data_IF_705864638429
#
_entry.id   IF_705864638429
#
_cell.length_a   1.000
_cell.length_b   1.000
_cell.length_c   1.000
_cell.angle_alpha   90.00
_cell.angle_beta   90.00
_cell.angle_gamma   90.00
#
_symmetry.space_group_name_H-M   'P 1'
#
loop_
_entity.id
_entity.type
_entity.pdbx_description
1 polymer ?
#
# COMPACT_ATOMS: atom_id res chain seq x y z
N UNK A 1 -33.08 79.74 28.11
CA UNK A 1 -34.22 78.96 28.13
C UNK A 1 -34.72 77.30 27.36
N UNK A 2 -34.78 76.07 27.78
CA UNK A 2 -35.06 75.68 29.09
C UNK A 2 -34.97 73.85 29.17
N UNK A 3 -34.59 73.81 30.69
CA UNK A 3 -34.47 72.59 31.21
C UNK A 3 -34.08 71.15 30.43
N UNK A 4 -33.36 70.20 30.62
CA UNK A 4 -33.39 69.13 31.65
C UNK A 4 -34.24 68.23 31.37
N UNK A 5 -33.98 66.81 31.05
CA UNK A 5 -34.51 66.16 31.98
C UNK A 5 -33.23 64.97 31.70
N UNK A 6 -32.39 64.75 33.23
CA UNK A 6 -31.22 63.33 33.44
C UNK A 6 -32.39 62.12 33.15
N UNK A 7 -31.61 61.06 32.81
CA UNK A 7 -32.24 59.50 33.00
C UNK A 7 -31.23 58.90 33.22
N UNK A 8 -30.50 58.84 34.41
CA UNK A 8 -29.73 57.79 35.01
C UNK A 8 -30.14 56.74 34.92
N UNK A 9 -29.78 55.39 34.09
CA UNK A 9 -29.69 54.11 34.08
C UNK A 9 -28.82 53.20 34.84
N UNK A 10 -28.84 52.80 35.87
CA UNK A 10 -28.08 52.20 37.14
C UNK A 10 -28.63 50.67 36.11
N UNK A 11 -27.16 50.31 35.39
CA UNK A 11 -27.06 49.01 35.02
C UNK A 11 -26.68 48.15 36.31
N UNK A 12 -27.03 47.23 37.32
CA UNK A 12 -26.92 46.35 38.52
C UNK A 12 -25.83 45.35 37.47
N UNK A 13 -24.87 45.41 38.12
CA UNK A 13 -24.27 43.50 37.95
C UNK A 13 -24.58 42.76 38.37
N UNK A 14 -25.53 41.93 38.22
CA UNK A 14 -25.75 40.74 38.86
C UNK A 14 -24.39 39.50 37.72
N UNK A 15 -23.09 39.42 38.64
CA UNK A 15 -22.33 38.43 38.07
C UNK A 15 -23.08 37.00 39.05
N UNK A 16 -23.91 36.40 38.32
CA UNK A 16 -24.23 35.09 38.32
C UNK A 16 -23.11 34.12 38.17
N UNK A 17 -22.70 33.49 39.75
CA UNK A 17 -21.85 32.14 39.62
C UNK A 17 -22.70 30.54 39.16
N UNK A 18 -21.83 31.31 37.41
CA UNK A 18 -21.94 30.16 36.43
C UNK A 18 -20.90 29.34 37.43
N UNK A 19 -21.10 27.78 37.95
CA UNK A 19 -20.45 27.23 38.56
C UNK A 19 -19.70 26.66 37.16
N UNK A 20 -18.65 26.10 36.49
CA UNK A 20 -17.92 25.70 35.42
C UNK A 20 -18.46 24.57 35.49
N UNK A 21 -19.99 23.98 34.49
CA UNK A 21 -19.86 22.65 34.13
C UNK A 21 -18.65 22.61 33.70
N UNK A 22 -17.99 21.23 34.24
CA UNK A 22 -17.13 20.70 33.73
C UNK A 22 -17.59 19.59 33.09
N UNK A 23 -18.30 20.02 31.95
CA UNK A 23 -18.19 18.93 30.64
C UNK A 23 -17.20 18.53 30.31
N UNK A 24 -16.24 17.79 30.96
CA UNK A 24 -15.17 17.30 30.48
C UNK A 24 -15.85 15.98 29.46
N UNK A 25 -16.17 16.17 28.34
CA UNK A 25 -16.05 14.62 27.73
C UNK A 25 -15.52 13.76 28.49
N UNK A 26 -16.94 12.75 28.64
CA UNK A 26 -16.20 11.27 29.43
C UNK A 26 -15.27 10.52 28.48
N UNK A 27 -14.44 10.98 29.26
CA UNK A 27 -13.04 10.02 28.00
C UNK A 27 -13.15 8.94 27.53
N UNK A 28 -14.10 8.48 26.62
CA UNK A 28 -14.56 7.35 26.23
C UNK A 28 -12.97 6.67 25.81
N UNK A 29 -13.35 5.00 26.73
CA UNK A 29 -11.97 4.38 27.53
C UNK A 29 -11.62 3.96 25.78
N UNK A 30 -10.68 4.58 25.56
CA UNK A 30 -10.27 3.52 24.21
C UNK A 30 -10.52 2.20 24.35
N UNK A 31 -11.32 1.51 23.74
CA UNK A 31 -11.28 0.03 23.69
C UNK A 31 -10.42 -0.50 23.40
N UNK A 32 -9.52 -1.09 23.60
CA UNK A 32 -8.45 -1.94 23.30
C UNK A 32 -8.64 -2.72 22.11
N UNK A 33 -7.21 -1.87 21.23
CA UNK A 33 -7.31 -2.36 19.27
C UNK A 33 -7.87 -3.87 19.62
N UNK A 34 -8.74 -4.60 18.21
CA UNK A 34 -8.76 -5.57 18.32
C UNK A 34 -7.38 -6.74 18.10
N UNK A 35 -7.72 -7.87 18.58
CA UNK A 35 -6.83 -8.82 18.93
C UNK A 35 -6.61 -9.03 17.45
N UNK A 36 -5.53 -9.33 16.58
CA UNK A 36 -5.23 -9.90 15.49
C UNK A 36 -6.29 -11.48 15.36
N UNK A 37 -7.15 -11.38 14.31
CA UNK A 37 -7.50 -12.72 14.16
C UNK A 37 -6.91 -14.38 14.10
N UNK A 38 -7.38 -15.21 14.41
CA UNK A 38 -6.13 -16.48 14.39
C UNK A 38 -6.74 -17.07 13.40
N UNK A 39 -6.85 -15.86 12.35
CA UNK A 39 -7.11 -17.03 10.79
C UNK A 39 -5.73 -16.99 10.63
N UNK A 40 -5.16 -18.62 9.87
CA UNK A 40 -6.28 -18.86 8.33
C UNK A 40 -7.17 -19.86 8.96
N UNK A 41 -8.26 -20.21 8.32
CA UNK A 41 -9.09 -21.56 7.66
C UNK A 41 -8.17 -23.06 7.98
N UNK A 42 -7.03 -22.71 7.83
CA UNK A 42 -6.40 -24.02 8.00
C UNK A 42 -5.05 -23.91 9.06
N UNK A 43 -3.70 -24.36 8.35
CA UNK A 43 -2.02 -24.52 9.18
C UNK A 43 -1.73 -23.27 8.11
N UNK A 44 -1.49 -21.98 8.90
CA UNK A 44 -0.92 -20.97 8.83
C UNK A 44 0.67 -20.89 7.89
N UNK A 45 0.77 -20.42 7.06
CA UNK A 45 2.53 -20.43 6.78
C UNK A 45 3.10 -19.82 7.17
N UNK A 46 4.44 -19.81 7.06
CA UNK A 46 5.25 -19.15 8.25
C UNK A 46 5.55 -18.04 7.84
N UNK A 47 5.30 -16.85 8.30
CA UNK A 47 5.06 -15.40 8.47
C UNK A 47 3.93 -14.48 7.47
N UNK A 48 2.93 -15.18 7.38
CA UNK A 48 1.66 -14.85 7.12
C UNK A 48 0.96 -13.59 7.58
N UNK A 49 0.84 -12.47 7.43
CA UNK A 49 0.00 -11.80 7.45
C UNK A 49 -0.76 -11.77 8.83
N UNK A 50 -1.05 -10.43 9.34
CA UNK A 50 -2.03 -10.62 10.70
C UNK A 50 -3.60 -9.68 10.56
N UNK A 51 -4.46 -10.73 9.88
CA UNK A 51 -5.64 -10.29 9.62
C UNK A 51 -6.45 -9.66 10.84
N UNK A 52 -7.26 -8.39 10.45
CA UNK A 52 -8.30 -7.47 11.29
C UNK A 52 -9.14 -7.14 11.08
N UNK A 53 -10.39 -7.01 11.55
CA UNK A 53 -11.48 -7.27 10.78
C UNK A 53 -12.69 -7.72 9.58
N UNK A 54 -12.04 -9.21 9.21
CA UNK A 54 -12.51 -9.97 8.32
C UNK A 54 -13.08 -10.95 9.54
N UNK A 55 -14.90 -10.84 8.62
CA UNK A 55 -16.01 -11.67 9.07
C UNK A 55 -15.90 -13.19 8.67
N UNK A 56 -15.03 -14.46 9.78
CA UNK A 56 -15.29 -15.64 9.08
C UNK A 56 -16.32 -16.50 8.90
N UNK A 57 -17.73 -15.83 8.97
CA UNK A 57 -19.06 -16.37 8.79
C UNK A 57 -19.53 -15.78 7.18
N UNK A 58 -18.93 -14.50 6.83
CA UNK A 58 -19.09 -13.95 5.56
C UNK A 58 -18.57 -14.43 4.41
N UNK A 59 -19.32 -14.80 3.46
CA UNK A 59 -18.76 -16.01 2.42
C UNK A 59 -17.22 -15.18 1.43
N UNK A 60 -17.80 -13.53 1.38
CA UNK A 60 -17.10 -12.57 0.76
C UNK A 60 -15.74 -12.33 1.38
N UNK A 61 -15.32 -12.00 2.92
CA UNK A 61 -14.22 -12.20 3.63
C UNK A 61 -13.31 -13.54 3.64
N UNK A 62 -14.45 -14.60 4.02
CA UNK A 62 -13.76 -16.01 3.43
C UNK A 62 -12.99 -16.21 2.35
N UNK A 63 -13.38 -15.56 0.89
CA UNK A 63 -12.76 -15.40 -0.21
C UNK A 63 -11.48 -14.57 -0.01
N UNK A 64 -11.61 -13.18 0.14
CA UNK A 64 -10.45 -12.51 0.61
C UNK A 64 -9.35 -12.84 1.38
N UNK A 65 -9.86 -13.48 2.16
CA UNK A 65 -8.77 -13.99 3.33
C UNK A 65 -8.08 -15.14 2.66
N UNK A 66 -8.67 -16.34 1.54
CA UNK A 66 -8.09 -17.44 1.12
C UNK A 66 -7.51 -16.62 0.00
N UNK A 67 -7.54 -15.62 -0.61
CA UNK A 67 -6.57 -14.91 -1.56
C UNK A 67 -5.68 -14.63 -1.07
N UNK A 68 -5.70 -13.80 0.58
CA UNK A 68 -4.27 -13.36 0.96
C UNK A 68 -3.61 -14.74 1.56
N UNK A 69 -4.34 -15.62 1.76
CA UNK A 69 -3.70 -16.82 1.96
C UNK A 69 -2.25 -17.63 1.24
N UNK A 70 -3.47 -17.75 -0.28
CA UNK A 70 -2.67 -18.25 -0.82
C UNK A 70 -1.70 -17.35 -1.75
N UNK A 71 -1.51 -16.37 -1.93
CA UNK A 71 -0.68 -15.61 -2.52
C UNK A 71 0.95 -15.77 -1.73
N UNK A 72 0.61 -15.52 0.20
CA UNK A 72 1.94 -16.38 0.59
C UNK A 72 2.03 -17.48 0.22
N UNK A 73 1.22 -18.72 0.85
CA UNK A 73 1.21 -19.79 1.41
C UNK A 73 2.11 -20.85 0.04
N UNK A 74 0.98 -20.90 -1.37
CA UNK A 74 1.39 -20.77 -2.40
C UNK A 74 2.67 -20.57 -3.21
N UNK A 75 3.44 -19.75 -2.66
CA UNK A 75 4.75 -19.06 -2.44
C UNK A 75 4.81 -18.03 -3.85
N UNK A 76 3.80 -17.50 -4.15
CA UNK A 76 3.81 -16.24 -5.47
C UNK A 76 4.17 -15.12 -4.69
N UNK A 77 4.51 -14.45 -3.41
CA UNK A 77 4.54 -13.40 -2.94
C UNK A 77 6.18 -13.80 -2.50
N UNK A 78 6.68 -14.52 -2.59
CA UNK A 78 8.48 -15.29 -2.12
C UNK A 78 8.70 -15.48 -3.73
N UNK A 79 7.83 -16.33 -4.68
CA UNK A 79 8.68 -15.80 -5.63
C UNK A 79 8.97 -14.40 -6.79
N UNK A 80 7.76 -13.71 -6.52
CA UNK A 80 7.56 -12.59 -7.06
C UNK A 80 9.17 -11.28 -6.74
N UNK A 81 8.73 -11.70 -5.46
CA UNK A 81 10.10 -10.52 -4.58
C UNK A 81 11.43 -11.42 -4.63
N UNK A 82 11.84 -12.85 -4.79
CA UNK A 82 12.84 -13.02 -5.01
C UNK A 82 13.60 -13.12 -6.68
N UNK A 83 12.35 -13.15 -7.51
CA UNK A 83 13.29 -12.71 -8.61
C UNK A 83 13.62 -11.45 -8.94
N UNK A 84 12.72 -10.31 -8.68
CA UNK A 84 12.78 -8.50 -8.07
C UNK A 84 14.42 -8.81 -7.85
N UNK A 85 14.80 -9.49 -6.30
CA UNK A 85 15.57 -9.06 -5.87
C UNK A 85 16.75 -9.53 -6.63
N UNK A 86 17.20 -11.25 -7.17
CA UNK A 86 17.97 -11.78 -8.45
C UNK A 86 18.10 -10.57 -9.66
N UNK A 87 17.37 -9.93 -9.77
CA UNK A 87 16.99 -8.82 -11.22
C UNK A 87 17.96 -7.64 -10.87
N UNK A 88 17.91 -7.22 -9.39
CA UNK A 88 18.50 -6.14 -9.04
C UNK A 88 20.18 -6.09 -8.59
N UNK A 89 20.20 -7.49 -8.16
CA UNK A 89 21.31 -8.02 -7.79
C UNK A 89 22.40 -8.04 -8.68
N UNK A 90 21.99 -8.43 -10.06
CA UNK A 90 22.62 -8.45 -11.21
C UNK A 90 22.23 -7.63 -12.30
N UNK A 91 21.66 -6.64 -12.32
CA UNK A 91 20.95 -5.78 -13.12
C UNK A 91 20.81 -6.42 -14.38
N UNK A 92 20.06 -7.24 -13.91
CA UNK A 92 19.16 -7.74 -15.40
C UNK A 92 17.87 -7.01 -16.46
N UNK A 93 17.80 -7.65 -17.69
CA UNK A 93 16.89 -6.69 -18.03
C UNK A 93 15.64 -5.91 -17.60
N UNK A 94 14.83 -6.39 -16.34
CA UNK A 94 13.73 -6.28 -15.71
C UNK A 94 14.36 -5.14 -14.76
N UNK A 95 15.49 -5.44 -14.17
CA UNK A 95 15.92 -4.51 -12.63
C UNK A 95 15.93 -3.09 -14.20
N UNK A 96 16.88 -3.14 -14.94
CA UNK A 96 17.31 -1.58 -15.77
C UNK A 96 16.13 -1.01 -16.35
N UNK A 97 14.97 -1.43 -16.31
CA UNK A 97 13.98 -1.00 -16.69
C UNK A 97 12.89 -0.12 -16.04
N UNK A 98 13.51 -0.55 -14.42
CA UNK A 98 12.46 0.40 -13.49
C UNK A 98 13.71 0.61 -12.27
N UNK A 99 14.66 0.86 -12.61
CA UNK A 99 15.83 1.42 -11.51
C UNK A 99 17.25 1.64 -12.41
N UNK A 100 18.03 3.08 -12.21
CA UNK A 100 19.46 3.52 -12.62
C UNK A 100 20.75 1.82 -12.16
N UNK A 101 21.17 1.66 -12.87
CA UNK A 101 22.43 0.94 -12.65
C UNK A 101 23.12 1.31 -11.59
N UNK A 102 23.75 0.99 -10.87
CA UNK A 102 24.55 1.52 -9.65
C UNK A 102 25.91 2.03 -10.20
N UNK A 103 26.26 2.91 -9.84
CA UNK A 103 27.58 3.88 -9.91
C UNK A 103 28.83 3.28 -8.67
N UNK A 104 29.99 4.29 -9.31
CA UNK A 104 30.75 4.34 -8.18
C UNK A 104 30.29 5.22 -6.54
N UNK A 105 29.07 6.04 -7.61
CA UNK A 105 28.76 6.97 -6.31
C UNK A 105 27.14 6.84 -5.72
N UNK A 106 26.93 5.54 -6.17
CA UNK A 106 25.66 5.24 -5.97
C UNK A 106 25.17 3.79 -5.50
N UNK A 107 24.50 2.96 -4.92
CA UNK A 107 23.91 1.80 -4.13
C UNK A 107 22.63 1.21 -4.81
N UNK A 108 22.13 1.75 -5.58
CA UNK A 108 21.10 1.55 -6.44
C UNK A 108 20.13 -0.12 -6.68
N UNK A 109 21.43 -0.85 -6.82
CA UNK A 109 20.92 -2.16 -7.06
C UNK A 109 20.93 -3.03 -5.22
N UNK A 110 22.09 -2.50 -4.60
CA UNK A 110 21.79 -3.06 -3.80
C UNK A 110 20.76 -2.66 -2.26
N UNK A 111 20.32 -1.41 -2.44
CA UNK A 111 19.27 -0.82 -2.12
C UNK A 111 17.73 -1.39 -2.47
N UNK A 112 17.67 -2.01 -3.50
CA UNK A 112 16.90 -2.18 -4.29
C UNK A 112 16.62 -4.18 -3.70
N UNK A 113 17.76 -4.34 -3.88
CA UNK A 113 18.19 -5.83 -3.72
C UNK A 113 17.75 -6.36 -2.26
N UNK A 114 18.03 -5.56 -1.40
CA UNK A 114 18.20 -5.23 0.36
C UNK A 114 16.41 -5.51 0.62
N UNK A 115 15.99 -4.30 -0.05
CA UNK A 115 14.07 -4.42 0.26
C UNK A 115 13.75 -5.47 0.13
N UNK A 116 13.75 -6.13 -1.13
CA UNK A 116 13.19 -7.38 -1.86
C UNK A 116 13.18 -8.65 -1.51
N UNK A 117 14.76 -8.47 -0.32
CA UNK A 117 15.34 -9.54 0.07
C UNK A 117 14.26 -9.31 1.72
N UNK A 118 14.27 -8.59 2.24
CA UNK A 118 13.88 -8.18 3.44
C UNK A 118 12.20 -9.46 3.24
N UNK A 119 11.53 -8.93 2.30
CA UNK A 119 10.48 -8.99 1.90
C UNK A 119 10.53 -11.18 1.78
N UNK A 120 11.15 -11.14 0.76
CA UNK A 120 11.30 -12.70 0.18
C UNK A 120 11.81 -13.53 1.28
N UNK A 121 12.62 -13.07 2.35
CA UNK A 121 13.01 -13.90 2.93
C UNK A 121 14.60 -14.19 2.69
N UNK A 122 15.48 -14.08 3.36
CA UNK A 122 17.20 -14.19 2.84
C UNK A 122 18.01 -15.60 2.72
N UNK A 123 16.81 -16.66 3.53
CA UNK A 123 17.29 -17.99 3.54
C UNK A 123 16.53 -19.01 3.26
N UNK A 124 16.15 -20.06 2.51
CA UNK A 124 15.43 -20.88 2.40
C UNK A 124 14.91 -21.52 3.85
N UNK A 125 15.56 -20.93 5.18
CA UNK A 125 14.44 -21.34 6.45
C UNK A 125 13.59 -20.52 6.75
N UNK A 126 13.63 -19.27 6.27
CA UNK A 126 12.87 -18.33 6.54
C UNK A 126 11.48 -18.73 6.23
N UNK A 127 11.07 -19.63 5.64
CA UNK A 127 9.58 -20.31 5.76
C UNK A 127 8.69 -20.11 4.32
N UNK A 128 8.16 -19.57 4.42
CA UNK A 128 7.03 -19.04 3.58
C UNK A 128 7.27 -17.96 2.58
N UNK A 129 8.12 -16.98 3.66
CA UNK A 129 7.94 -15.39 2.79
C UNK A 129 9.05 -14.64 4.26
N UNK A 130 9.55 -13.81 3.62
CA UNK A 130 10.60 -13.41 4.80
C UNK A 130 9.98 -13.05 6.08
N UNK A 131 10.42 -12.88 7.32
CA UNK A 131 9.78 -12.36 8.38
C UNK A 131 9.47 -11.48 8.71
N UNK A 132 10.00 -9.87 8.49
CA UNK A 132 9.45 -8.85 8.04
C UNK A 132 7.69 -8.99 8.09
N UNK A 133 7.50 -9.76 6.95
CA UNK A 133 6.04 -9.95 6.29
C UNK A 133 4.78 -10.22 7.28
N UNK A 134 5.28 -11.03 8.48
CA UNK A 134 4.77 -11.41 9.43
C UNK A 134 4.20 -10.49 10.44
N UNK A 135 4.81 -9.12 10.62
CA UNK A 135 4.46 -8.37 11.01
C UNK A 135 3.67 -7.16 10.66
N UNK A 136 3.20 -7.20 9.44
CA UNK A 136 2.34 -6.27 9.06
C UNK A 136 1.33 -6.66 9.00
N UNK A 137 -0.03 -5.52 9.01
CA UNK A 137 -1.78 -6.10 9.01
C UNK A 137 -2.53 -5.41 8.10
N UNK A 138 -2.99 -6.44 7.77
CA UNK A 138 -4.31 -6.59 6.43
C UNK A 138 -5.20 -6.24 7.84
N UNK A 139 -6.38 -5.10 7.00
CA UNK A 139 -7.44 -4.18 7.58
C UNK A 139 -8.24 -4.73 6.75
N UNK A 140 -9.51 -4.98 7.26
CA UNK A 140 -11.02 -4.88 6.06
C UNK A 140 -12.12 -4.04 6.78
N UNK A 141 -12.10 -3.06 7.42
CA UNK A 141 -12.29 -1.71 7.74
C UNK A 141 -12.23 -0.35 7.08
N UNK A 142 -11.67 -0.72 5.80
CA UNK A 142 -11.53 0.45 4.74
C UNK A 142 -12.89 1.00 4.26
N UNK A 143 -13.96 0.62 4.37
CA UNK A 143 -15.20 1.09 3.33
C UNK A 143 -16.34 1.44 5.03
N UNK A 144 -16.87 2.64 5.16
CA UNK A 144 -18.13 2.77 6.07
C UNK A 144 -19.35 2.68 5.10
N UNK A 145 -19.45 1.05 4.93
CA UNK A 145 -21.08 0.81 4.05
C UNK A 145 -21.84 1.16 5.16
N UNK A 146 -22.31 2.48 5.38
CA UNK A 146 -23.54 2.03 6.16
C UNK A 146 -24.67 2.31 5.20
N UNK A 147 -25.26 0.39 5.50
CA UNK A 147 -26.56 0.30 4.58
C UNK A 147 -27.81 1.63 5.04
N UNK A 148 -28.41 2.43 4.05
CA UNK A 148 -29.40 3.37 4.09
C UNK A 148 -30.37 3.33 5.71
N UNK A 149 -30.77 1.71 5.53
CA UNK A 149 -32.11 1.70 6.64
C UNK A 149 -30.60 1.82 7.81
N UNK A 150 -29.72 1.61 8.13
CA UNK A 150 -29.35 1.98 9.67
C UNK A 150 -29.09 3.56 9.99
N UNK A 151 -29.19 4.29 8.77
CA UNK A 151 -29.85 6.02 9.18
C UNK A 151 -30.52 6.44 9.76
N UNK A 152 -32.00 5.31 9.09
CA UNK A 152 -33.04 5.66 10.35
C UNK A 152 -33.43 5.97 11.66
N UNK A 153 -31.92 4.65 12.34
CA UNK A 153 -32.40 4.59 13.61
C UNK A 153 -31.48 5.71 14.29
N UNK A 154 -30.58 6.11 13.77
CA UNK A 154 -28.99 7.36 14.04
C UNK A 154 -29.34 8.54 14.42
N UNK A 155 -30.55 8.97 14.51
CA UNK A 155 -30.65 10.84 15.29
C UNK A 155 -31.09 10.99 16.34
N UNK A 156 -30.87 10.11 17.21
CA UNK A 156 -30.92 10.40 18.65
C UNK A 156 -29.78 10.20 19.60
N UNK A 157 -28.80 10.01 18.94
CA UNK A 157 -27.70 10.29 19.97
C UNK A 157 -26.35 10.71 19.05
N UNK A 158 -24.95 12.00 19.38
CA UNK A 158 -23.89 12.16 18.66
C UNK A 158 -22.75 11.14 19.15
N UNK A 159 -23.04 9.83 18.95
CA UNK A 159 -22.17 8.78 19.62
C UNK A 159 -21.16 8.64 18.00
N UNK A 160 -20.25 10.28 18.01
CA UNK A 160 -18.80 9.64 17.48
C UNK A 160 -18.28 7.97 17.21
N UNK A 161 -18.27 7.69 16.35
CA UNK A 161 -17.66 6.19 15.77
C UNK A 161 -16.28 6.26 15.83
N UNK A 162 -15.85 5.84 17.12
CA UNK A 162 -14.29 6.25 16.71
C UNK A 162 -13.36 4.97 16.60
N UNK A 163 -13.56 4.50 15.13
CA UNK A 163 -12.95 2.91 15.35
C UNK A 163 -12.55 2.82 13.36
N UNK A 164 -12.46 3.45 12.95
CA UNK A 164 -13.03 3.47 11.68
C UNK A 164 -11.17 3.46 10.83
N UNK A 165 -10.65 2.49 10.12
CA UNK A 165 -9.00 2.83 10.12
C UNK A 165 -9.05 4.10 8.42
N UNK A 166 -8.28 4.94 8.71
CA UNK A 166 -8.24 5.87 7.58
C UNK A 166 -9.20 7.20 7.65
N UNK A 167 -10.19 6.93 8.58
CA UNK A 167 -11.69 8.18 8.77
C UNK A 167 -10.98 9.16 9.01
N UNK A 168 -9.95 9.32 10.07
CA UNK A 168 -9.26 11.14 9.72
C UNK A 168 -7.93 11.09 9.14
N UNK A 169 -7.52 10.49 8.20
CA UNK A 169 -6.15 10.73 7.40
C UNK A 169 -6.73 12.46 6.24
N UNK A 170 -5.76 13.01 6.46
CA UNK A 170 -6.45 14.23 5.84
C UNK A 170 -5.94 14.16 4.55
N UNK A 171 -5.76 13.11 4.07
CA UNK A 171 -5.36 13.01 2.25
C UNK A 171 -6.04 12.49 1.74
N UNK A 172 -7.08 11.91 2.49
CA UNK A 172 -8.47 11.28 1.84
C UNK A 172 -8.14 10.07 1.44
N UNK A 173 -7.59 9.55 1.93
CA UNK A 173 -6.76 7.94 1.32
C UNK A 173 -8.15 6.84 1.87
N UNK A 174 -8.75 6.45 0.82
CA UNK A 174 -9.70 5.88 1.15
C UNK A 174 -10.25 4.68 -0.62
N UNK A 175 -11.21 4.42 -0.60
CA UNK A 175 -11.98 3.35 -1.73
C UNK A 175 -12.44 4.15 -2.25
N UNK A 176 -12.95 5.20 -2.29
CA UNK A 176 -13.49 6.09 -2.90
C UNK A 176 -13.21 6.56 -3.91
N UNK A 177 -12.12 6.98 -4.17
CA UNK A 177 -11.42 7.10 -5.65
C UNK A 177 -11.60 6.00 -6.54
N UNK A 178 -12.26 6.44 -7.78
CA UNK A 178 -12.12 5.51 -9.18
C UNK A 178 -10.83 4.61 -9.60
N UNK A 179 -10.78 3.29 -9.33
CA UNK A 179 -9.55 2.42 -8.97
C UNK A 179 -9.04 2.53 -8.18
N UNK A 180 -9.12 3.27 -7.17
CA UNK A 180 -8.00 2.74 -6.07
C UNK A 180 -7.90 0.76 -5.63
N UNK A 181 -7.04 0.69 -5.89
CA UNK A 181 -6.54 -1.21 -5.39
C UNK A 181 -6.03 -0.94 -4.10
N UNK A 182 -5.67 -0.34 -3.41
CA UNK A 182 -5.36 -0.50 -1.75
C UNK A 182 -4.64 0.48 -1.49
N UNK A 183 -4.38 0.83 -0.08
CA UNK A 183 -3.28 1.59 0.55
C UNK A 183 -2.59 1.24 1.80
N UNK A 184 -1.77 1.90 2.10
CA UNK A 184 -1.11 2.08 3.17
C UNK A 184 -1.15 3.31 4.10
N UNK A 185 -1.25 3.12 5.89
CA UNK A 185 -1.51 3.99 6.62
C UNK A 185 -1.31 3.57 7.59
N UNK A 186 -0.72 4.46 8.95
CA UNK A 186 -0.20 4.55 10.05
C UNK A 186 -1.56 4.66 10.71
N UNK A 187 -1.98 3.59 11.46
CA UNK A 187 -3.64 3.71 12.12
C UNK A 187 -3.70 4.64 12.86
N UNK A 188 -4.00 6.09 13.71
CA UNK A 188 -3.92 6.85 14.72
C UNK A 188 -4.52 6.18 15.89
N UNK A 189 -5.43 5.37 15.64
CA UNK A 189 -5.70 4.25 17.07
C UNK A 189 -4.78 3.54 17.76
N UNK A 190 -3.98 2.75 16.90
CA UNK A 190 -3.06 1.91 17.14
C UNK A 190 -1.90 2.22 17.17
N UNK A 191 -1.72 3.30 16.26
CA UNK A 191 -0.20 3.80 15.33
C UNK A 191 0.62 2.43 14.78
N UNK A 192 -0.35 1.20 14.12
CA UNK A 192 0.01 0.40 13.84
C UNK A 192 -0.11 1.03 12.03
N UNK A 193 0.87 0.47 11.29
CA UNK A 193 0.99 0.63 9.89
C UNK A 193 -0.46 -0.63 9.25
N UNK A 194 -1.10 -0.15 8.25
CA UNK A 194 -1.94 -1.66 8.71
C UNK A 194 -2.36 -1.16 7.10
N UNK A 195 -2.30 -1.93 6.19
CA UNK A 195 -2.77 -1.99 4.44
C UNK A 195 -4.21 -2.75 4.33
N UNK A 196 -5.16 -1.88 3.72
CA UNK A 196 -6.14 -2.23 3.20
C UNK A 196 -6.31 -2.39 1.79
N UNK A 197 -7.05 -2.92 1.29
CA UNK A 197 -7.71 -3.53 0.20
C UNK A 197 -9.08 -3.37 -0.26
N UNK A 198 -8.68 -2.17 -1.59
CA UNK A 198 -10.32 -1.83 -2.14
C UNK A 198 -10.74 -3.08 -3.05
N UNK A 199 -12.63 -2.94 -3.16
CA UNK A 199 -12.86 -3.87 -3.98
C UNK A 199 -12.01 -4.13 -5.50
N UNK A 200 -11.92 -3.30 -6.28
CA UNK A 200 -10.82 -3.56 -7.60
C UNK A 200 -9.80 -4.66 -7.13
N UNK A 201 -9.10 -4.89 -6.30
CA UNK A 201 -8.27 -5.41 -5.85
C UNK A 201 -8.49 -7.04 -6.00
N UNK A 202 -9.43 -7.41 -5.43
CA UNK A 202 -9.76 -8.69 -5.20
C UNK A 202 -10.73 -9.54 -6.56
N UNK A 203 -10.16 -8.18 -7.62
CA UNK A 203 -10.60 -9.16 -9.12
C UNK A 203 -9.66 -9.77 -9.56
N UNK A 204 -8.25 -8.93 -9.28
CA UNK A 204 -6.96 -9.18 -9.69
C UNK A 204 -6.65 -10.81 -9.44
N UNK A 205 -6.28 -11.63 -10.78
CA UNK A 205 -5.84 -13.05 -10.44
C UNK A 205 -4.31 -13.30 -9.94
N UNK A 206 -3.92 -14.48 -9.57
CA UNK A 206 -2.63 -14.77 -9.36
C UNK A 206 -1.46 -14.49 -10.63
N UNK A 207 -0.86 -13.98 -10.66
CA UNK A 207 0.69 -14.33 -11.40
C UNK A 207 1.05 -15.31 -12.18
N UNK A 208 0.76 -16.44 -11.18
CA UNK A 208 0.56 -17.75 -12.05
C UNK A 208 -0.55 -18.18 -12.88
N UNK A 209 -1.14 -17.18 -12.61
CA UNK A 209 -2.58 -17.49 -14.17
C UNK A 209 -2.36 -16.38 -15.36
N UNK A 210 -1.30 -16.18 -15.37
CA UNK A 210 -0.65 -15.20 -16.25
C UNK A 210 -0.72 -15.38 -17.70
N UNK A 211 -1.53 -15.69 -18.60
CA UNK A 211 -1.16 -16.15 -20.01
C UNK A 211 -0.58 -15.63 -21.09
N UNK A 212 0.95 -16.92 -20.90
CA UNK A 212 2.03 -16.10 -21.41
C UNK A 212 2.21 -15.47 -22.93
N UNK A 213 0.72 -16.02 -23.74
CA UNK A 213 0.55 -15.86 -25.21
C UNK A 213 -0.54 -14.55 -25.39
N UNK A 214 -0.17 -14.49 -24.57
CA UNK A 214 -1.55 -12.95 -24.23
C UNK A 214 -0.70 -11.67 -24.27
N UNK A 215 0.45 -11.50 -23.88
CA UNK A 215 1.26 -10.45 -23.14
C UNK A 215 2.32 -9.88 -24.41
N UNK A 216 2.05 -8.26 -24.64
CA UNK A 216 2.47 -7.32 -24.75
C UNK A 216 4.50 -7.76 -25.54
N UNK A 217 5.28 -7.37 -26.32
CA UNK A 217 6.70 -7.32 -26.33
C UNK A 217 7.24 -6.72 -25.58
N UNK A 218 6.78 -6.01 -24.35
CA UNK A 218 7.40 -5.23 -23.67
C UNK A 218 6.25 -5.62 -22.32
N UNK A 219 6.71 -5.19 -20.81
CA UNK A 219 5.64 -5.32 -20.03
C UNK A 219 4.53 -4.34 -19.91
N UNK A 220 3.70 -5.07 -19.29
CA UNK A 220 2.28 -4.85 -19.47
C UNK A 220 1.49 -4.40 -18.87
N UNK A 221 0.16 -3.78 -18.12
CA UNK A 221 -0.72 -3.88 -16.89
C UNK A 221 -1.61 -5.50 -17.78
N UNK A 222 -1.02 -6.17 -18.73
CA UNK A 222 -1.94 -7.29 -19.33
C UNK A 222 -1.42 -8.64 -17.52
N UNK A 223 -0.12 -8.52 -17.23
CA UNK A 223 0.49 -9.32 -16.51
C UNK A 223 0.23 -8.88 -15.13
N UNK A 224 -0.74 -8.01 -14.79
CA UNK A 224 -1.54 -7.47 -13.83
C UNK A 224 -1.56 -8.74 -12.71
N UNK A 225 -1.59 -8.53 -11.54
CA UNK A 225 -1.95 -9.62 -10.59
C UNK A 225 -2.14 -9.13 -8.74
N UNK A 226 -2.31 -9.76 -7.76
CA UNK A 226 -2.92 -9.40 -6.96
C UNK A 226 -2.21 -9.58 -5.95
N UNK A 227 -0.64 -10.38 -6.14
CA UNK A 227 0.19 -10.24 -5.66
C UNK A 227 1.06 -9.29 -5.94
N UNK A 228 0.96 -8.04 -7.02
CA UNK A 228 1.31 -6.69 -7.14
C UNK A 228 1.61 -5.89 -6.80
N UNK A 229 -0.35 -5.48 -6.71
CA UNK A 229 -0.57 -4.67 -5.84
C UNK A 229 0.02 -4.79 -4.24
N UNK A 230 -0.55 -6.25 -3.49
CA UNK A 230 0.24 -6.75 -2.44
C UNK A 230 1.48 -6.31 -2.16
N UNK A 231 2.72 -6.52 -2.65
CA UNK A 231 3.89 -6.31 -3.23
C UNK A 231 4.33 -4.48 -3.12
N UNK A 232 3.45 -4.11 -4.19
CA UNK A 232 3.30 -2.64 -3.84
C UNK A 232 2.97 -1.92 -1.80
N UNK A 233 2.11 -2.23 -1.60
CA UNK A 233 1.28 -1.80 -0.09
C UNK A 233 3.14 -2.22 0.42
N UNK A 234 3.56 -3.28 0.40
CA UNK A 234 4.43 -3.86 1.74
C UNK A 234 5.23 -2.90 1.63
N UNK A 235 5.66 -2.40 0.41
CA UNK A 235 7.35 -1.55 0.18
C UNK A 235 6.62 -0.48 1.13
N UNK A 236 5.61 -0.06 1.22
CA UNK A 236 5.05 1.08 1.96
C UNK A 236 5.43 0.88 3.44
N UNK A 237 6.32 -0.05 4.18
CA UNK A 237 5.83 -0.08 5.57
C UNK A 237 7.33 0.37 6.00
N UNK A 238 7.57 1.03 6.74
CA UNK A 238 8.44 1.80 7.52
C UNK A 238 9.59 0.21 8.00
N UNK A 239 9.22 -0.54 8.08
CA UNK A 239 10.36 -1.43 8.31
C UNK A 239 10.73 -2.44 6.89
N UNK A 240 10.31 -2.09 5.92
CA UNK A 240 10.85 -2.53 4.71
C UNK A 240 11.62 -1.57 3.28
N UNK A 241 11.77 -0.52 3.94
CA UNK A 241 12.30 0.62 3.18
C UNK A 241 13.46 0.12 3.63
N UNK A 242 14.83 0.41 3.16
CA UNK A 242 16.27 0.82 3.64
C UNK A 242 16.31 1.33 4.50
N UNK A 243 17.21 1.79 5.31
CA UNK A 243 17.68 2.72 5.77
C UNK A 243 19.08 3.04 4.92
N UNK A 244 18.06 3.53 4.01
CA UNK A 244 19.05 3.92 2.65
C UNK A 244 19.50 5.68 3.37
N UNK A 245 20.70 5.93 2.77
CA UNK A 245 21.34 7.46 2.70
C UNK A 245 20.71 8.83 2.77
N UNK A 246 19.12 8.19 2.47
CA UNK A 246 18.18 9.46 2.05
C UNK A 246 17.05 9.13 3.09
N UNK A 247 17.15 8.18 4.17
CA UNK A 247 15.86 8.12 5.29
C UNK A 247 14.77 8.60 4.92
N UNK A 248 14.15 8.23 3.81
CA UNK A 248 12.79 8.31 2.93
C UNK A 248 12.29 7.26 2.85
N UNK A 249 11.15 6.92 3.52
CA UNK A 249 10.09 6.00 3.18
C UNK A 249 9.95 6.26 1.79
N UNK A 250 9.48 4.48 1.48
CA UNK A 250 9.18 4.22 -0.16
C UNK A 250 7.84 4.56 0.11
N UNK A 251 7.31 5.21 -1.26
CA UNK A 251 6.03 6.05 -1.37
C UNK A 251 5.60 5.83 -2.91
N UNK A 252 4.25 6.23 -3.00
CA UNK A 252 3.88 6.53 -4.54
C UNK A 252 4.36 8.00 -4.96
N UNK A 253 5.14 7.96 -5.84
CA UNK A 253 5.73 9.64 -6.65
C UNK A 253 5.11 9.86 -7.85
N UNK A 254 5.72 10.99 -7.70
CA UNK A 254 4.87 11.97 -9.12
C UNK A 254 6.15 12.02 -10.41
N UNK A 255 5.42 11.79 -11.64
CA UNK A 255 6.30 12.19 -12.61
C UNK A 255 5.91 13.68 -12.95
N UNK A 256 6.86 14.15 -13.49
CA UNK A 256 7.26 15.55 -13.88
C UNK A 256 5.80 16.66 -14.73
N UNK A 257 4.79 15.62 -14.82
CA UNK A 257 3.39 16.20 -14.88
C UNK A 257 2.68 16.76 -13.98
N UNK A 258 3.19 15.85 -12.47
CA UNK A 258 2.46 16.38 -11.67
C UNK A 258 1.58 14.76 -11.35
N UNK A 259 1.75 14.03 -12.03
CA UNK A 259 0.50 12.58 -11.90
C UNK A 259 1.46 11.77 -11.39
N UNK A 260 0.96 10.90 -10.65
CA UNK A 260 1.17 9.65 -10.37
C UNK A 260 1.80 8.46 -11.04
N UNK A 261 2.95 8.22 -10.91
CA UNK A 261 3.92 7.32 -11.51
C UNK A 261 3.56 5.44 -11.21
N UNK A 262 2.12 5.47 -11.50
CA UNK A 262 1.22 4.03 -11.67
C UNK A 262 1.46 3.59 -13.19
N UNK A 263 1.62 2.37 -12.95
CA UNK A 263 1.61 1.16 -14.07
C UNK A 263 3.10 1.53 -15.24
N UNK A 264 3.50 0.16 -16.00
CA UNK A 264 4.94 0.29 -16.26
C UNK A 264 5.02 1.37 -16.97
N UNK A 265 4.62 2.11 -17.98
CA UNK A 265 5.10 2.98 -18.73
C UNK A 265 5.38 4.64 -17.94
N UNK A 266 4.36 4.48 -16.38
CA UNK A 266 4.74 6.02 -15.76
C UNK A 266 5.88 5.47 -15.33
N UNK A 267 6.18 4.33 -14.96
CA UNK A 267 7.39 4.37 -13.81
C UNK A 267 8.43 4.35 -14.19
N UNK A 268 8.44 3.87 -16.13
CA UNK A 268 9.57 4.18 -17.14
C UNK A 268 9.97 5.41 -17.30
N UNK A 269 8.71 6.07 -16.87
CA UNK A 269 9.08 7.73 -17.32
C UNK A 269 10.02 8.50 -15.70
N UNK A 270 9.99 8.16 -15.25
CA UNK A 270 10.59 7.85 -13.62
C UNK A 270 12.62 8.33 -14.57
N UNK A 271 12.66 7.25 -15.21
CA UNK A 271 14.33 7.18 -15.42
C UNK A 271 14.87 7.83 -16.67
N UNK A 272 13.53 8.49 -17.41
CA UNK A 272 13.79 9.15 -18.98
C UNK A 272 14.53 10.47 -18.21
N UNK A 273 15.38 10.39 -18.68
CA UNK A 273 16.79 11.97 -18.27
C UNK A 273 16.27 13.29 -18.76
N UNK A 274 15.18 12.59 -20.01
CA UNK A 274 14.33 13.99 -20.86
C UNK A 274 13.04 14.12 -20.03
N UNK A 275 12.75 13.83 -18.84
CA UNK A 275 12.09 13.90 -17.98
C UNK A 275 11.85 14.25 -16.12
N UNK A 276 12.92 13.44 -16.18
CA UNK A 276 13.59 13.63 -14.58
C UNK A 276 14.82 13.39 -14.84
N UNK A 277 15.44 14.29 -13.82
CA UNK A 277 16.77 14.29 -13.95
C UNK A 277 17.34 13.84 -13.06
N UNK A 278 16.48 13.14 -12.02
CA UNK A 278 16.94 12.20 -10.65
C UNK A 278 16.01 11.38 -10.43
N UNK A 279 16.80 10.24 -11.35
CA UNK A 279 16.58 8.76 -11.27
C UNK A 279 16.35 8.24 -10.21
N UNK A 280 17.05 8.75 -8.78
CA UNK A 280 17.14 8.32 -7.35
C UNK A 280 15.78 8.53 -7.13
N UNK A 281 14.75 8.89 -7.77
CA UNK A 281 12.96 9.03 -7.59
C UNK A 281 12.63 7.45 -7.46
N UNK A 282 13.29 7.08 -8.51
CA UNK A 282 12.98 5.19 -8.67
C UNK A 282 12.95 4.40 -7.57
N UNK A 283 13.92 4.73 -6.61
CA UNK A 283 14.19 4.09 -5.15
C UNK A 283 13.07 4.34 -4.61
N UNK A 284 12.40 5.42 -4.64
CA UNK A 284 11.32 5.51 -3.74
C UNK A 284 10.09 5.74 -3.90
N UNK A 285 9.93 4.87 -5.33
CA UNK A 285 8.68 5.01 -5.79
C UNK A 285 7.99 2.77 -5.57
N UNK A 286 7.18 2.72 -5.06
CA UNK A 286 6.79 1.36 -4.49
C UNK A 286 6.42 0.89 -5.84
N UNK A 287 5.63 1.45 -6.38
CA UNK A 287 5.32 0.97 -8.22
C UNK A 287 7.14 0.45 -8.90
N UNK A 288 7.87 1.16 -8.37
CA UNK A 288 8.97 0.65 -9.31
C UNK A 288 9.11 -1.11 -9.20
N UNK A 289 9.32 -1.57 -7.21
CA UNK A 289 8.98 -2.60 -7.13
C UNK A 289 8.44 -3.54 -7.43
N UNK A 290 7.30 -3.14 -7.36
CA UNK A 290 6.64 -4.25 -7.76
C UNK A 290 6.26 -4.37 -9.18
N UNK A 291 6.45 -3.38 -9.99
CA UNK A 291 6.31 -4.28 -11.64
C UNK A 291 7.81 -4.65 -11.75
N UNK A 292 8.55 -4.12 -11.40
CA UNK A 292 10.00 -4.94 -12.12
C UNK A 292 10.42 -6.36 -10.80
N UNK A 293 9.38 -6.41 -10.18
CA UNK A 293 9.01 -8.51 -9.20
C UNK A 293 8.54 -8.93 -10.15
N UNK A 294 7.08 -8.12 -10.51
CA UNK A 294 6.23 -8.87 -11.68
C UNK A 294 6.96 -9.19 -12.30
N UNK A 295 7.56 -8.31 -13.92
CA UNK A 295 8.17 -8.58 -14.53
C UNK A 295 9.35 -9.53 -14.90
N UNK A 296 10.49 -9.35 -13.78
CA UNK A 296 11.40 -10.65 -13.33
C UNK A 296 10.59 -11.86 -13.66
N UNK A 297 9.48 -11.80 -12.68
CA UNK A 297 8.37 -13.34 -12.31
C UNK A 297 8.13 -13.93 -13.80
N UNK A 298 6.88 -13.25 -14.22
CA UNK A 298 6.55 -13.55 -15.71
C UNK A 298 7.56 -13.53 -16.81
N UNK A 299 8.73 -13.24 -16.72
CA UNK A 299 10.14 -13.54 -17.57
C UNK A 299 9.94 -14.71 -17.37
N UNK A 300 10.26 -14.91 -15.92
CA UNK A 300 11.20 -15.86 -15.85
C UNK A 300 10.04 -17.52 -15.89
N UNK A 301 8.51 -17.36 -15.71
CA UNK A 301 7.79 -17.97 -16.13
C UNK A 301 7.45 -18.19 -17.50
N UNK A 302 7.48 -17.10 -18.65
CA UNK A 302 7.11 -17.33 -19.60
C UNK A 302 8.51 -17.92 -20.84
N UNK A 303 9.70 -17.72 -20.17
CA UNK A 303 10.98 -17.56 -21.02
C UNK A 303 10.55 -19.03 -21.65
N UNK A 304 10.84 -19.62 -22.75
CA UNK A 304 11.19 -20.27 -23.53
C UNK A 304 12.39 -21.96 -22.84
N UNK A 305 13.47 -20.72 -22.79
CA UNK A 305 14.39 -21.31 -21.80
C UNK A 305 14.34 -20.60 -20.15
N UNK A 306 14.52 -21.05 -18.98
CA UNK A 306 14.12 -20.40 -18.25
C UNK A 306 16.45 -20.54 -17.44
N UNK A 307 16.63 -21.08 -17.80
CA UNK A 307 18.12 -21.63 -17.84
C UNK A 307 19.08 -20.19 -17.41
N UNK A 308 20.02 -20.42 -16.34
CA UNK A 308 20.77 -19.45 -15.82
C UNK A 308 19.79 -18.09 -16.41
N UNK A 309 20.26 -17.31 -16.99
CA UNK A 309 20.02 -15.50 -17.09
C UNK A 309 18.71 -15.25 -18.51
N UNK A 310 18.86 -16.16 -19.18
CA UNK A 310 18.02 -16.16 -20.80
C UNK A 310 16.60 -16.29 -20.51
N UNK A 311 15.86 -16.32 -19.18
CA UNK A 311 14.59 -15.60 -19.13
C UNK A 311 14.48 -14.14 -18.70
N UNK A 312 15.66 -13.36 -18.58
CA UNK A 312 15.38 -12.16 -18.62
C UNK A 312 15.06 -11.10 -19.97
N UNK A 313 15.43 -11.45 -20.63
CA UNK A 313 15.01 -11.69 -22.16
C UNK A 313 13.73 -12.08 -22.88
N UNK A 314 13.05 -11.99 -22.33
CA UNK A 314 11.55 -12.69 -22.34
C UNK A 314 10.79 -11.75 -22.89
N UNK A 315 10.63 -10.49 -22.40
CA UNK A 315 10.14 -8.88 -22.74
C UNK A 315 12.16 -8.63 -24.04
N UNK A 316 11.23 -7.84 -24.60
CA UNK A 316 12.57 -8.17 -25.66
C UNK A 316 12.46 -6.51 -26.50
N UNK A 317 11.55 -5.72 -26.18
CA UNK A 317 11.51 -4.40 -26.54
C UNK A 317 11.21 -3.53 -25.38
N UNK A 318 11.65 -2.44 -25.34
CA UNK A 318 11.69 -1.44 -24.66
C UNK A 318 10.45 -0.72 -24.53
N UNK A 319 10.10 -0.48 -23.31
CA UNK A 319 8.86 0.70 -23.10
C UNK A 319 8.23 1.55 -23.89
N UNK A 320 7.04 2.18 -24.35
CA UNK A 320 6.81 3.14 -25.26
C UNK A 320 6.97 4.09 -24.40
N UNK A 321 7.75 5.52 -25.99
CA UNK A 321 7.91 6.37 -24.96
C UNK A 321 6.89 7.11 -23.90
N UNK A 322 6.96 7.29 -22.91
CA UNK A 322 5.51 8.29 -21.94
C UNK A 322 5.01 9.15 -22.45
N UNK A 323 3.63 9.25 -22.17
CA UNK A 323 2.97 10.30 -22.96
C UNK A 323 2.55 11.17 -21.55
N UNK A 324 2.57 12.41 -21.28
CA UNK A 324 2.22 13.29 -20.48
C UNK A 324 0.68 13.59 -20.41
N UNK A 325 0.34 13.71 -19.20
CA UNK A 325 -1.17 13.85 -19.42
C UNK A 325 -1.06 15.62 -19.61
N UNK A 326 -2.27 15.96 -20.36
CA UNK A 326 -2.50 16.90 -21.21
C UNK A 326 -3.17 17.80 -20.34
#
# INVERSE_FOLDING_TARGET
MSLSRVLSLTLFAAAALASPVLNSPSRVLRRDPPSPSTYPLGDACDHEWQYLNFNPDDDTDKAHLQTLHDVICVGEMRAISSYGQSSAERALAPYKRYFPESDEEDDFQTNVKDVLGLIAGTSSTDGAIGTVVGTFVIDNLGELHIPLWSLLFLFKSPLIRPADFAANDPDEADCTDEGSLAYTLTDQLDNREKIHFCDPSWTRGSAADVDCGSLDPFPSTKMDSFSRIALHEMTHYSSVGPQTSLAQQIVDTNNADGEKAYDPPRVHGLLDPEQDDNPAVTEINADSYAWMSLDAWISRKCAADPSGDNWASFFTQDPPAYEHAD
#
